data_IF_711837194093
#
_entry.id   IF_711837194093
#
_cell.length_a   1.000
_cell.length_b   1.000
_cell.length_c   1.000
_cell.angle_alpha   90.00
_cell.angle_beta   90.00
_cell.angle_gamma   90.00
#
_symmetry.space_group_name_H-M   'P 1'
#
loop_
_entity.id
_entity.type
_entity.pdbx_description
1 polymer ?
#
# COMPACT_ATOMS: atom_id res chain seq x y z
N UNK A 1 15.83 -15.93 -3.58
CA UNK A 1 16.39 -14.66 -3.07
C UNK A 1 16.01 -13.53 -4.29
N UNK A 2 14.96 -12.79 -3.61
CA UNK A 2 14.58 -11.80 -4.11
C UNK A 2 15.55 -10.41 -4.60
N UNK A 3 15.02 -9.84 -5.81
CA UNK A 3 16.17 -8.89 -6.44
C UNK A 3 15.74 -7.86 -6.03
N UNK A 4 14.78 -6.92 -5.11
CA UNK A 4 13.70 -5.86 -4.86
C UNK A 4 12.74 -6.32 -3.84
N UNK A 5 11.91 -5.00 -3.86
CA UNK A 5 10.88 -5.37 -3.25
C UNK A 5 9.80 -4.66 -4.06
N UNK A 6 8.26 -5.02 -3.64
CA UNK A 6 7.05 -4.35 -4.33
C UNK A 6 6.19 -3.90 -3.27
N UNK A 7 5.59 -2.84 -3.31
CA UNK A 7 4.56 -2.55 -2.67
C UNK A 7 3.50 -1.93 -2.99
N UNK A 8 2.23 -2.10 -2.29
CA UNK A 8 1.11 -0.90 -2.75
C UNK A 8 1.11 0.11 -1.94
N UNK A 9 1.06 1.03 -2.74
CA UNK A 9 1.18 2.72 -2.42
C UNK A 9 -0.11 3.13 -2.77
N UNK A 10 -1.12 3.47 -1.32
CA UNK A 10 -3.01 3.86 -1.62
C UNK A 10 -2.87 5.30 -1.40
N UNK A 11 -1.73 6.21 -1.29
CA UNK A 11 -1.89 7.71 -0.44
C UNK A 11 -1.83 7.99 0.80
N UNK A 12 -2.01 6.85 1.56
CA UNK A 12 -2.02 7.33 2.81
C UNK A 12 -0.39 6.76 3.46
N UNK A 13 -0.53 7.69 5.09
CA UNK A 13 0.96 7.59 5.41
C UNK A 13 1.46 5.72 5.64
N UNK A 14 1.00 5.42 6.13
CA UNK A 14 1.37 3.92 6.39
C UNK A 14 2.27 3.24 5.11
N UNK A 15 1.57 3.27 4.08
CA UNK A 15 2.28 2.93 2.64
C UNK A 15 3.16 3.82 2.11
N UNK A 16 2.87 5.41 2.42
CA UNK A 16 3.70 6.31 2.13
C UNK A 16 5.51 6.37 3.17
N UNK A 17 5.09 6.14 4.66
CA UNK A 17 6.02 5.85 5.60
C UNK A 17 7.19 4.17 5.08
N UNK A 18 6.39 3.18 4.34
CA UNK A 18 6.66 1.89 4.45
C UNK A 18 7.36 2.28 2.83
N UNK A 19 7.25 3.30 1.75
CA UNK A 19 8.14 3.34 0.96
C UNK A 19 9.15 4.11 0.87
N UNK A 20 9.54 4.87 1.70
CA UNK A 20 10.31 5.97 2.38
C UNK A 20 11.58 5.08 2.88
N UNK A 21 10.84 4.39 3.78
CA UNK A 21 11.48 3.74 4.16
C UNK A 21 12.36 2.49 3.48
N UNK A 22 11.62 1.48 2.75
CA UNK A 22 12.14 0.90 1.70
C UNK A 22 13.67 1.74 0.54
N UNK A 23 12.83 2.62 -0.07
CA UNK A 23 13.99 3.45 -0.94
C UNK A 23 15.10 3.72 -0.32
N UNK A 24 15.25 4.14 1.14
CA UNK A 24 16.70 4.40 2.70
C UNK A 24 16.98 2.95 2.53
N UNK A 25 16.93 1.91 2.28
CA UNK A 25 17.85 0.79 2.77
C UNK A 25 17.98 -0.14 1.25
N UNK A 26 17.35 0.08 0.26
CA UNK A 26 17.52 -0.59 -0.81
C UNK A 26 18.05 0.03 -2.22
N UNK A 27 17.67 1.39 -2.24
CA UNK A 27 17.40 2.80 -3.61
C UNK A 27 16.99 2.07 -4.21
N UNK A 28 15.97 3.68 -4.84
CA UNK A 28 15.21 3.57 -5.43
C UNK A 28 14.89 2.46 -6.74
N UNK A 29 16.01 2.15 -7.22
CA UNK A 29 15.95 1.40 -8.41
C UNK A 29 15.65 0.00 -8.20
N UNK A 30 15.61 -0.66 -6.81
CA UNK A 30 15.09 -1.79 -6.25
C UNK A 30 13.61 -1.88 -5.60
N UNK A 31 13.04 -1.13 -5.54
CA UNK A 31 11.85 -0.59 -5.51
C UNK A 31 10.55 -0.12 -6.39
N UNK A 32 9.87 -0.62 -6.62
CA UNK A 32 7.92 -0.89 -7.33
C UNK A 32 7.37 -0.55 -6.40
N UNK A 33 6.58 0.93 -6.77
CA UNK A 33 4.99 1.30 -6.02
C UNK A 33 4.11 0.97 -7.14
N UNK A 34 2.78 0.40 -6.64
CA UNK A 34 1.58 0.04 -7.37
C UNK A 34 0.77 0.66 -6.41
N UNK A 35 0.22 1.54 -7.12
CA UNK A 35 -1.35 2.27 -7.15
C UNK A 35 -2.09 1.47 -7.10
N UNK A 36 -3.38 0.68 -6.23
CA UNK A 36 -4.28 0.22 -7.05
C UNK A 36 -5.90 0.88 -6.95
N UNK A 37 -6.26 1.65 -7.41
CA UNK A 37 -7.24 2.50 -7.09
C UNK A 37 -8.82 1.32 -7.33
N UNK A 38 -9.59 2.14 -6.82
CA UNK A 38 -11.22 1.30 -6.77
C UNK A 38 -12.09 2.90 -6.78
N UNK A 39 -13.58 2.48 -7.36
CA UNK A 39 -14.37 3.89 -7.92
C UNK A 39 -14.57 4.94 -6.60
N UNK A 40 -13.87 4.05 -5.52
CA UNK A 40 -14.10 5.95 -3.93
C UNK A 40 -12.64 5.92 -3.93
N UNK A 41 -11.46 5.60 -4.33
CA UNK A 41 -10.37 6.20 -4.52
C UNK A 41 -10.29 7.64 -4.59
N UNK A 42 -9.88 8.49 -3.41
CA UNK A 42 -9.85 9.80 -4.19
C UNK A 42 -8.60 10.37 -4.76
N UNK A 43 -8.92 11.56 -5.27
CA UNK A 43 -8.38 12.07 -6.26
C UNK A 43 -6.81 12.55 -5.49
N UNK A 44 -7.34 12.94 -4.20
CA UNK A 44 -6.24 13.95 -3.06
C UNK A 44 -4.89 12.57 -3.13
N UNK A 45 -5.43 11.21 -3.41
CA UNK A 45 -4.95 9.74 -2.81
C UNK A 45 -3.96 9.53 -3.98
N UNK A 46 -4.64 9.40 -4.64
CA UNK A 46 -3.68 9.24 -6.28
C UNK A 46 -2.45 10.04 -6.34
N UNK A 47 -2.93 11.57 -6.38
CA UNK A 47 -1.77 12.47 -6.55
C UNK A 47 -0.74 12.31 -6.03
N UNK A 48 -1.19 12.40 -4.30
CA UNK A 48 0.10 12.49 -3.14
C UNK A 48 0.74 10.71 -3.53
N UNK A 49 0.20 9.58 -3.86
CA UNK A 49 0.83 8.21 -4.49
C UNK A 49 1.76 8.75 -5.08
N UNK A 50 1.58 9.52 -6.65
CA UNK A 50 2.20 9.54 -7.57
C UNK A 50 3.29 10.68 -7.28
N UNK A 51 3.22 12.14 -6.66
CA UNK A 51 4.11 12.72 -6.08
C UNK A 51 4.88 12.02 -5.54
N UNK A 52 4.83 11.56 -4.82
CA UNK A 52 5.71 10.69 -3.71
C UNK A 52 6.47 9.46 -4.47
N UNK A 53 5.92 8.96 -5.28
CA UNK A 53 6.69 8.03 -6.03
C UNK A 53 7.54 8.59 -7.29
N UNK A 54 7.54 9.76 -7.25
CA UNK A 54 8.06 10.41 -8.33
C UNK A 54 9.02 11.46 -7.68
N UNK A 55 8.91 11.85 -6.53
CA UNK A 55 9.91 12.73 -4.93
C UNK A 55 10.65 11.55 -5.27
N UNK A 56 10.86 10.15 -4.89
CA UNK A 56 11.63 8.92 -4.45
C UNK A 56 12.38 8.64 -5.74
N UNK A 57 12.04 8.89 -6.84
CA UNK A 57 12.41 7.79 -8.27
C UNK A 57 12.12 6.35 -8.22
N UNK A 58 10.88 6.15 -7.19
CA UNK A 58 11.30 4.65 -7.69
C UNK A 58 10.34 4.78 -9.05
N UNK A 59 10.13 3.15 -9.77
CA UNK A 59 9.11 2.61 -10.42
C UNK A 59 7.77 2.43 -9.84
N UNK A 60 6.61 3.46 -10.63
CA UNK A 60 5.32 3.51 -10.09
C UNK A 60 4.37 3.02 -11.71
N UNK A 61 3.67 2.25 -10.36
CA UNK A 61 2.19 1.95 -12.03
C UNK A 61 0.68 2.09 -11.20
N UNK A 62 0.07 2.05 -11.95
CA UNK A 62 -1.56 2.36 -11.46
C UNK A 62 -2.15 1.50 -12.05
N UNK A 63 -2.77 -0.14 -11.65
CA UNK A 63 -3.39 -1.03 -11.77
C UNK A 63 -5.10 -0.74 -10.73
N UNK A 64 -5.97 -0.57 -11.74
CA UNK A 64 -7.24 -0.33 -11.12
C UNK A 64 -7.82 -1.81 -10.71
N UNK A 65 -8.74 -1.60 -9.52
CA UNK A 65 -9.21 -3.44 -9.01
C UNK A 65 -10.86 -3.41 -9.68
N UNK A 66 -11.57 -2.57 -10.49
CA UNK A 66 -12.45 -2.40 -10.46
C UNK A 66 -12.93 -3.60 -11.32
N UNK A 67 -12.24 -3.88 -12.23
CA UNK A 67 -12.89 -5.32 -13.02
C UNK A 67 -12.75 -6.92 -12.11
N UNK A 68 -11.17 -7.28 -11.32
CA UNK A 68 -11.31 -8.04 -10.92
C UNK A 68 -12.32 -7.86 -9.25
N UNK A 69 -12.63 -7.11 -9.20
CA UNK A 69 -13.84 -7.04 -8.00
C UNK A 69 -15.24 -7.00 -8.66
N UNK A 70 -15.81 -6.20 -9.47
CA UNK A 70 -16.71 -6.82 -10.49
C UNK A 70 -16.94 -8.37 -11.03
N UNK A 71 -16.03 -9.36 -11.50
CA UNK A 71 -15.64 -10.53 -11.81
C UNK A 71 -15.92 -11.33 -9.91
N UNK A 72 -15.24 -11.02 -9.35
CA UNK A 72 -15.46 -11.42 -8.03
C UNK A 72 -16.91 -11.81 -7.32
N UNK A 73 -17.31 -10.34 -7.73
CA UNK A 73 -19.26 -10.05 -7.04
C UNK A 73 -19.79 -11.09 -7.77
N UNK A 74 -19.71 -10.70 -9.13
CA UNK A 74 -20.69 -11.76 -10.11
C UNK A 74 -20.50 -12.99 -9.85
N UNK A 75 -18.95 -13.71 -9.57
CA UNK A 75 -19.39 -14.92 -9.41
C UNK A 75 -20.01 -15.25 -8.22
N UNK A 76 -19.69 -14.50 -7.12
CA UNK A 76 -20.61 -14.73 -5.61
C UNK A 76 -21.95 -14.23 -5.48
N UNK A 77 -22.61 -13.91 -6.43
CA UNK A 77 -23.80 -13.01 -6.29
C UNK A 77 -24.87 -14.53 -5.86
N UNK A 78 -25.34 -15.30 -6.61
CA UNK A 78 -25.84 -16.52 -6.07
C UNK A 78 -25.30 -16.90 -4.33
N UNK A 79 -24.24 -16.87 -3.84
CA UNK A 79 -23.90 -17.38 -2.59
C UNK A 79 -24.17 -15.89 -1.34
N UNK A 80 -24.57 -14.73 -2.32
CA UNK A 80 -24.40 -13.52 -1.88
C UNK A 80 -26.29 -13.10 -1.50
N UNK A 81 -26.74 -13.89 -2.75
CA UNK A 81 -28.16 -13.63 -2.57
C UNK A 81 -29.30 -13.75 -1.31
N UNK A 82 -29.84 -11.83 -1.32
CA UNK A 82 -30.30 -11.88 0.45
C UNK A 82 -30.03 -10.96 1.40
N UNK A 83 -28.21 -11.79 1.23
CA UNK A 83 -27.36 -10.92 2.35
C UNK A 83 -27.84 -9.51 2.51
N UNK A 84 -27.12 -8.41 2.94
CA UNK A 84 -26.79 -7.24 3.02
C UNK A 84 -25.51 -7.08 2.75
N UNK A 85 -24.89 -6.01 1.82
CA UNK A 85 -23.11 -5.89 2.10
C UNK A 85 -22.83 -5.69 3.30
N UNK A 86 -21.75 -6.00 3.64
CA UNK A 86 -21.20 -5.91 5.03
C UNK A 86 -19.84 -5.00 5.06
N UNK A 87 -18.83 -5.88 5.80
CA UNK A 87 -17.23 -6.15 5.62
C UNK A 87 -16.47 -6.86 4.49
N UNK A 88 -17.26 -8.13 4.28
CA UNK A 88 -16.97 -9.11 3.29
C UNK A 88 -16.77 -8.39 1.67
N UNK A 89 -17.27 -7.22 1.17
CA UNK A 89 -16.97 -6.42 -0.07
C UNK A 89 -15.61 -5.60 0.19
N UNK A 90 -15.23 -5.13 1.13
CA UNK A 90 -14.29 -4.19 1.32
C UNK A 90 -12.86 -5.66 1.84
N UNK A 91 -13.12 -6.46 2.69
CA UNK A 91 -12.15 -7.55 2.37
C UNK A 91 -11.63 -8.60 0.96
N UNK A 92 -12.34 -8.35 -0.06
CA UNK A 92 -12.92 -8.96 -1.50
C UNK A 92 -12.36 -7.54 -2.08
N UNK A 93 -11.77 -6.55 -2.09
CA UNK A 93 -11.22 -5.88 -2.70
C UNK A 93 -9.48 -5.62 -1.75
N UNK A 94 -9.58 -5.63 -0.57
CA UNK A 94 -8.21 -6.11 -0.35
C UNK A 94 -7.13 -7.12 -0.55
N UNK A 95 -8.09 -8.40 -0.82
CA UNK A 95 -7.62 -9.93 -1.11
C UNK A 95 -7.41 -9.58 -2.68
N UNK A 96 -8.22 -8.88 -3.60
CA UNK A 96 -8.18 -8.64 -5.34
C UNK A 96 -6.56 -7.73 -4.74
N UNK A 97 -6.31 -6.73 -4.75
CA UNK A 97 -5.01 -6.05 -4.29
C UNK A 97 -3.73 -6.89 -3.86
N UNK A 98 -4.24 -7.88 -3.02
CA UNK A 98 -2.80 -8.79 -2.65
C UNK A 98 -2.77 -9.88 -3.64
N UNK A 99 -3.55 -10.26 -4.44
CA UNK A 99 -3.50 -11.20 -5.46
C UNK A 99 -2.62 -10.69 -6.79
N UNK A 100 -2.64 -9.38 -6.38
CA UNK A 100 -2.03 -8.24 -7.55
C UNK A 100 -0.31 -8.09 -7.21
N UNK A 101 -0.55 -7.95 -6.38
CA UNK A 101 1.07 -7.79 -5.45
C UNK A 101 2.03 -9.14 -5.80
N UNK A 102 1.23 -10.05 -5.19
CA UNK A 102 2.12 -11.70 -5.25
C UNK A 102 2.20 -11.73 -6.58
N UNK A 103 1.18 -12.00 -7.78
CA UNK A 103 1.23 -12.49 -9.22
C UNK A 103 2.62 -11.05 -9.36
N UNK A 104 2.87 -9.93 -9.01
CA UNK A 104 3.99 -9.21 -9.80
C UNK A 104 5.27 -9.19 -9.42
N UNK A 105 5.32 -9.96 -7.71
CA UNK A 105 5.96 -10.75 -6.99
C UNK A 105 6.88 -12.01 -7.69
N UNK A 106 6.00 -12.74 -7.61
CA UNK A 106 6.40 -14.29 -8.28
C UNK A 106 7.06 -13.81 -9.98
N UNK A 107 6.23 -13.16 -10.09
CA UNK A 107 6.67 -12.75 -11.73
C UNK A 107 8.10 -12.19 -12.16
N UNK A 108 8.47 -11.53 -11.00
CA UNK A 108 9.59 -10.51 -11.07
C UNK A 108 10.92 -10.81 -10.01
N UNK A 109 10.01 -12.01 -9.01
CA UNK A 109 11.38 -12.12 -8.15
C UNK A 109 11.44 -11.10 -6.95
N UNK A 110 10.25 -10.36 -6.88
CA UNK A 110 10.55 -8.97 -5.68
C UNK A 110 9.37 -9.77 -5.01
N UNK A 111 10.03 -9.06 -3.79
CA UNK A 111 9.30 -9.40 -1.47
C UNK A 111 8.11 -8.03 -2.14
N UNK A 112 7.11 -8.78 -1.62
CA UNK A 112 6.03 -7.97 -0.91
C UNK A 112 5.88 -7.10 0.08
N UNK A 113 6.47 -6.36 0.45
CA UNK A 113 6.25 -5.09 1.64
C UNK A 113 4.58 -5.12 2.15
N UNK A 114 4.11 -5.44 3.02
CA UNK A 114 3.40 -4.97 3.89
C UNK A 114 2.59 -3.97 4.47
N UNK A 115 1.89 -3.11 4.77
CA UNK A 115 2.12 -2.15 4.98
C UNK A 115 1.14 -1.39 6.54
N UNK A 116 0.65 -2.47 7.05
CA UNK A 116 -0.21 -2.52 8.01
C UNK A 116 0.82 -2.00 9.62
N UNK A 117 0.59 -1.44 10.58
CA UNK A 117 0.86 -0.64 11.64
C UNK A 117 0.44 -2.12 12.81
N UNK A 118 1.21 -1.20 13.96
CA UNK A 118 0.75 -2.04 15.08
C UNK A 118 -0.78 -1.63 16.01
N UNK A 119 -1.15 -0.60 15.42
CA UNK A 119 -2.63 -0.28 15.84
C UNK A 119 -3.38 -0.74 15.19
N UNK A 120 -3.68 -0.82 14.06
CA UNK A 120 -4.37 -1.39 13.09
C UNK A 120 -4.67 -2.84 13.33
N UNK A 121 -3.54 -3.59 13.59
CA UNK A 121 -3.29 -5.22 13.99
C UNK A 121 -3.80 -5.38 15.45
N UNK A 122 -3.62 -4.73 16.16
CA UNK A 122 -4.26 -4.51 17.79
C UNK A 122 -6.06 -4.70 18.02
N UNK A 123 -6.45 -4.20 16.85
CA UNK A 123 -7.57 -3.37 16.66
C UNK A 123 -8.65 -4.58 15.54
N UNK A 124 -7.68 -5.99 15.07
CA UNK A 124 -8.31 -6.43 14.36
C UNK A 124 -8.75 -5.84 12.85
N UNK A 125 -8.55 -4.48 12.76
CA UNK A 125 -8.47 -3.75 11.61
C UNK A 125 -7.40 -4.51 10.25
N UNK A 126 -7.20 -5.41 9.68
CA UNK A 126 -6.42 -6.17 8.76
C UNK A 126 -7.09 -7.35 8.23
N UNK A 127 -7.01 -7.62 6.84
CA UNK A 127 -7.59 -8.46 6.19
C UNK A 127 -6.75 -9.68 5.68
N UNK A 128 -7.02 -10.89 6.21
CA UNK A 128 -6.15 -12.53 6.02
C UNK A 128 -6.20 -12.46 4.60
N UNK A 129 -5.13 -12.66 4.13
CA UNK A 129 -4.41 -12.77 2.58
C UNK A 129 -4.81 -11.65 1.44
N UNK A 130 -5.39 -10.38 2.04
CA UNK A 130 -5.22 -8.97 1.52
C UNK A 130 -4.13 -8.01 1.67
N UNK A 131 -4.19 -6.91 2.76
CA UNK A 131 -3.39 -5.83 2.79
C UNK A 131 -2.10 -6.69 4.07
N UNK A 132 -2.62 -8.05 4.20
CA UNK A 132 -1.36 -8.82 5.37
C UNK A 132 -0.83 -9.80 4.27
N UNK A 133 -1.23 -9.82 3.24
CA UNK A 133 -0.31 -10.74 2.20
C UNK A 133 1.26 -10.26 1.52
N UNK A 134 2.01 -10.40 2.61
CA UNK A 134 3.23 -9.96 2.05
C UNK A 134 4.73 -10.79 3.21
N UNK A 135 5.63 -11.05 2.61
CA UNK A 135 7.40 -11.45 3.11
C UNK A 135 7.46 -10.47 4.14
N UNK A 136 7.58 -9.45 4.56
CA UNK A 136 7.79 -8.33 5.24
C UNK A 136 7.15 -6.84 5.88
N UNK A 137 7.17 -6.51 6.80
CA UNK A 137 5.80 -5.68 7.39
C UNK A 137 7.19 -4.67 8.07
N UNK A 138 7.48 -3.50 7.47
CA UNK A 138 8.35 -2.66 8.36
C UNK A 138 7.81 -2.16 9.47
N UNK A 139 6.11 -1.53 9.89
CA UNK A 139 5.65 -1.10 10.30
C UNK A 139 4.60 -1.58 11.80
N UNK A 140 5.05 -3.02 11.67
CA UNK A 140 3.81 -4.23 12.38
C UNK A 140 4.13 -4.05 13.77
N UNK A 141 5.24 -3.31 14.35
CA UNK A 141 5.34 -2.86 15.64
C UNK A 141 5.53 -1.64 16.02
N UNK A 142 5.42 -0.68 15.02
CA UNK A 142 5.03 0.48 15.04
C UNK A 142 4.06 1.02 14.83
N UNK A 143 3.36 1.49 16.23
CA UNK A 143 1.65 2.37 16.73
C UNK A 143 1.95 3.83 15.73
N UNK A 144 0.37 3.68 15.53
CA UNK A 144 -0.03 5.05 14.48
C UNK A 144 0.64 6.33 14.66
N UNK A 145 0.41 6.72 15.87
CA UNK A 145 1.18 8.56 16.41
C UNK A 145 2.54 7.59 16.36
N UNK A 146 3.35 7.06 16.43
CA UNK A 146 4.66 6.86 15.70
C UNK A 146 5.02 6.90 14.39
N UNK A 147 4.23 6.60 13.63
CA UNK A 147 4.50 6.49 11.95
C UNK A 147 4.16 7.65 11.82
N UNK A 148 3.18 9.02 12.07
CA UNK A 148 3.00 10.18 12.12
C UNK A 148 4.75 10.77 12.51
N UNK A 149 5.21 10.45 13.56
CA UNK A 149 6.69 11.05 14.11
C UNK A 149 7.68 10.88 12.85
N UNK A 150 7.40 9.73 12.87
CA UNK A 150 8.82 9.05 11.73
C UNK A 150 8.13 9.71 10.64
N UNK A 151 7.61 9.75 9.62
CA UNK A 151 6.86 10.75 8.69
C UNK A 151 7.56 12.30 8.89
N UNK A 152 7.49 12.80 9.88
CA UNK A 152 7.92 14.03 9.99
C UNK A 152 9.35 13.97 10.21
N UNK A 153 9.80 13.00 10.83
CA UNK A 153 11.28 13.28 11.15
C UNK A 153 12.09 12.65 9.74
N UNK A 154 11.61 11.88 8.87
CA UNK A 154 11.94 11.62 7.61
C UNK A 154 12.55 13.07 6.85
N UNK A 155 11.19 13.48 6.55
CA UNK A 155 10.85 14.72 5.94
C UNK A 155 12.43 16.04 6.30
N UNK A 156 12.27 15.98 7.55
CA UNK A 156 13.10 16.82 8.38
C UNK A 156 14.85 16.90 7.82
N UNK A 157 14.97 15.05 7.82
CA UNK A 157 16.26 14.62 7.95
C UNK A 157 16.51 14.49 6.34
N UNK A 158 15.95 14.96 5.13
CA UNK A 158 16.04 14.62 3.77
C UNK A 158 17.41 15.42 3.55
N UNK A 159 17.90 14.02 2.64
CA UNK A 159 19.38 14.87 2.10
C UNK A 159 19.12 16.07 0.99
N UNK A 160 18.09 16.00 0.53
CA UNK A 160 18.05 16.96 -0.19
C UNK A 160 17.21 18.08 0.16
N UNK A 161 17.49 19.49 0.82
CA UNK A 161 16.57 19.93 1.64
C UNK A 161 15.49 20.34 1.11
N UNK A 162 14.88 20.40 -0.18
CA UNK A 162 13.58 20.75 -1.35
C UNK A 162 12.90 19.44 -1.45
N UNK A 163 13.07 18.41 -0.95
CA UNK A 163 12.14 17.29 -1.34
C UNK A 163 11.62 17.40 -0.69
N UNK A 164 10.32 17.05 -0.68
CA UNK A 164 9.29 16.35 0.40
C UNK A 164 9.64 14.68 -0.10
N UNK A 165 10.42 13.67 1.30
CA UNK A 165 10.36 12.93 0.84
C UNK A 165 8.54 12.23 0.94
N UNK A 166 7.65 12.55 1.98
CA UNK A 166 6.41 11.79 2.30
C UNK A 166 5.94 13.24 1.98
N UNK A 167 4.58 13.35 0.84
CA UNK A 167 3.96 14.64 0.82
C UNK A 167 3.30 14.96 1.93
N UNK A 168 3.13 16.77 2.20
CA UNK A 168 2.80 17.23 3.34
C UNK A 168 1.47 16.55 3.70
N UNK A 169 0.56 16.84 2.64
CA UNK A 169 -0.97 16.53 2.64
C UNK A 169 -1.07 14.90 2.78
N UNK A 170 -0.79 13.91 3.35
CA UNK A 170 -0.09 12.67 3.78
C UNK A 170 -0.17 12.49 5.41
N UNK A 171 0.59 13.71 5.62
CA UNK A 171 1.20 13.96 7.12
C UNK A 171 -0.08 14.81 7.82
N UNK A 172 -0.84 15.39 7.60
CA UNK A 172 -1.84 16.38 8.12
C UNK A 172 -3.08 15.80 8.18
#
# INVERSE_FOLDING_TARGET
KFTGVVLGLSGGIDSALTLAIAVDALGSERVEAVMMPFEYTSELSMNAASKQAKNLGVAYKVIPINGIYSSLMSALKPEFSGLQPDVSEQNLQARARGVLLMGISNKKGLLVLTTGNKSEIAVGYSTLYGDMAGGFNALKDVSKTLVYKLARYRNCNSIEQDIEVIPQEVID
#
